data_IF_195618023944
#
_entry.id   IF_195618023944
#
_cell.length_a   1.000
_cell.length_b   1.000
_cell.length_c   1.000
_cell.angle_alpha   90.00
_cell.angle_beta   90.00
_cell.angle_gamma   90.00
#
_symmetry.space_group_name_H-M   'P 1'
#
loop_
_entity.id
_entity.type
_entity.pdbx_description
1 polymer ?
#
# COMPACT_ATOMS: atom_id res chain seq x y z
N UNK A 1 23.51 27.36 69.86
CA UNK A 1 23.22 26.06 68.65
C UNK A 1 22.08 26.51 68.08
N UNK A 2 22.53 26.86 67.00
CA UNK A 2 20.71 27.29 66.19
C UNK A 2 20.98 26.38 64.98
N UNK A 3 19.47 25.26 64.68
CA UNK A 3 19.62 24.30 63.68
C UNK A 3 18.82 24.89 62.72
N UNK A 4 19.18 24.85 61.26
CA UNK A 4 18.83 25.97 60.26
C UNK A 4 17.93 24.31 59.46
N UNK A 5 16.79 24.58 59.21
CA UNK A 5 15.89 23.44 58.55
C UNK A 5 16.04 24.06 57.44
N UNK A 6 17.18 23.12 56.17
CA UNK A 6 16.94 23.49 55.10
C UNK A 6 15.75 22.63 53.89
N UNK A 7 15.09 23.14 53.86
CA UNK A 7 13.90 22.33 53.15
C UNK A 7 14.35 22.30 51.74
N UNK A 8 14.58 20.69 51.41
CA UNK A 8 15.14 20.32 49.68
C UNK A 8 13.63 20.33 48.89
N UNK A 9 13.36 21.41 48.02
CA UNK A 9 12.38 21.35 46.98
C UNK A 9 12.79 20.54 45.76
N UNK A 10 12.29 18.98 45.66
CA UNK A 10 12.61 17.63 44.99
C UNK A 10 11.54 18.62 43.66
N UNK A 11 12.16 18.99 42.95
CA UNK A 11 11.06 19.58 41.61
C UNK A 11 11.04 18.35 40.79
N UNK A 12 9.48 17.99 40.75
CA UNK A 12 9.12 16.82 39.85
C UNK A 12 9.11 17.15 38.09
N UNK A 13 10.21 16.95 37.46
CA UNK A 13 9.79 17.25 35.88
C UNK A 13 9.13 16.44 35.31
N UNK A 14 7.92 16.95 34.84
CA UNK A 14 7.22 16.79 33.91
C UNK A 14 7.65 16.50 32.63
N UNK A 15 7.86 15.47 31.97
CA UNK A 15 8.67 15.59 30.17
C UNK A 15 6.90 15.21 29.74
N UNK A 16 6.98 16.53 28.77
CA UNK A 16 5.98 16.14 27.78
C UNK A 16 6.13 15.43 27.02
N UNK A 17 5.97 14.22 26.49
CA UNK A 17 5.99 13.67 25.18
C UNK A 17 5.71 14.40 24.48
N UNK A 18 6.28 15.36 23.21
CA UNK A 18 5.65 15.97 21.95
C UNK A 18 5.07 14.83 20.88
N UNK A 19 3.48 14.91 21.09
CA UNK A 19 3.36 14.05 20.04
C UNK A 19 3.80 15.07 18.59
N UNK A 20 5.01 14.07 18.23
CA UNK A 20 4.82 14.91 16.85
C UNK A 20 3.85 14.41 15.74
N UNK A 21 3.17 15.43 15.18
CA UNK A 21 1.51 15.45 14.48
C UNK A 21 2.74 14.98 13.02
N UNK A 22 1.91 14.28 12.20
CA UNK A 22 2.80 13.57 11.07
C UNK A 22 1.96 14.71 10.01
N UNK A 23 2.46 14.75 8.55
CA UNK A 23 2.20 15.38 7.74
C UNK A 23 0.89 15.24 7.42
N UNK A 24 -0.26 16.04 6.63
CA UNK A 24 -1.33 15.55 6.23
C UNK A 24 -1.42 16.67 4.91
N UNK A 25 -2.44 15.88 4.03
CA UNK A 25 -2.47 16.51 2.57
C UNK A 25 -3.62 15.97 2.24
N UNK A 26 -4.01 17.33 1.33
CA UNK A 26 -5.95 17.75 0.86
C UNK A 26 -5.71 17.22 -0.18
N UNK A 27 -5.86 15.88 -0.76
CA UNK A 27 -6.28 15.35 -2.18
C UNK A 27 -7.64 15.95 -2.75
N UNK A 28 -8.13 17.01 -2.70
CA UNK A 28 -9.42 17.47 -2.86
C UNK A 28 -10.98 16.28 -2.26
N UNK A 29 -10.35 15.04 -2.57
CA UNK A 29 -11.68 13.81 -2.25
C UNK A 29 -11.93 13.73 -0.53
N UNK A 30 -9.95 14.08 0.06
CA UNK A 30 -9.96 13.28 1.21
C UNK A 30 -8.86 13.87 2.02
N UNK A 31 -8.48 14.19 3.02
CA UNK A 31 -7.56 14.66 3.85
C UNK A 31 -6.94 12.99 4.14
N UNK A 32 -5.61 13.41 4.02
CA UNK A 32 -5.05 11.83 4.04
C UNK A 32 -3.60 12.32 4.94
N UNK A 33 -3.07 12.02 6.03
CA UNK A 33 -2.40 11.31 7.21
C UNK A 33 -1.40 10.89 6.68
N UNK A 34 0.04 11.26 6.69
CA UNK A 34 1.04 10.03 6.72
C UNK A 34 1.35 9.10 8.33
N UNK A 35 0.94 7.79 7.96
CA UNK A 35 1.25 6.66 8.69
C UNK A 35 2.67 6.83 9.98
N UNK A 36 3.52 6.96 8.82
CA UNK A 36 4.71 6.74 9.66
C UNK A 36 5.91 8.37 9.47
N UNK A 37 6.91 8.60 10.08
CA UNK A 37 8.09 9.14 9.94
C UNK A 37 9.24 7.89 10.46
N UNK A 38 9.95 7.67 9.09
CA UNK A 38 11.33 6.90 9.21
C UNK A 38 12.40 7.70 9.59
N UNK A 39 12.98 8.03 10.76
CA UNK A 39 13.66 8.50 11.36
C UNK A 39 14.85 8.52 10.77
N UNK A 40 15.46 7.19 10.46
CA UNK A 40 16.89 6.47 9.86
C UNK A 40 16.91 7.08 8.26
N UNK A 41 15.70 7.03 7.44
CA UNK A 41 15.94 7.15 6.68
C UNK A 41 14.90 8.11 6.05
N UNK A 42 14.71 9.44 6.38
CA UNK A 42 13.91 10.74 6.47
C UNK A 42 12.60 10.72 5.54
N UNK A 43 11.83 9.35 5.47
CA UNK A 43 11.07 9.23 4.51
C UNK A 43 9.42 9.37 5.17
N UNK A 44 8.80 10.33 5.17
CA UNK A 44 7.20 9.95 5.34
C UNK A 44 6.63 9.13 4.74
N UNK A 45 5.81 7.87 5.09
CA UNK A 45 4.81 6.91 4.10
C UNK A 45 3.31 7.25 4.41
N UNK A 46 2.66 7.65 3.12
CA UNK A 46 1.51 7.92 3.30
C UNK A 46 1.05 6.33 2.70
N UNK A 47 0.42 5.67 3.14
CA UNK A 47 -0.15 4.59 2.63
C UNK A 47 -1.56 4.03 2.91
N UNK A 48 -2.05 3.19 1.81
CA UNK A 48 -4.05 3.48 1.76
C UNK A 48 -4.10 4.46 0.90
N UNK A 49 -3.81 5.23 0.58
CA UNK A 49 -4.29 6.03 -0.04
C UNK A 49 -5.25 5.90 -1.78
N UNK A 50 -6.58 6.09 -1.28
CA UNK A 50 -8.08 5.80 -2.29
C UNK A 50 -7.69 6.21 -3.71
N UNK A 51 -7.26 5.47 -4.55
CA UNK A 51 -7.22 6.26 -6.05
C UNK A 51 -8.32 6.29 -6.72
N UNK A 52 -9.47 5.52 -6.63
CA UNK A 52 -10.04 4.98 -7.40
C UNK A 52 -11.58 4.66 -6.38
N UNK A 53 -12.75 4.67 -7.18
CA UNK A 53 -14.26 3.98 -6.27
C UNK A 53 -14.13 2.60 -6.46
N UNK A 54 -14.25 1.88 -5.23
CA UNK A 54 -14.23 0.13 -5.02
C UNK A 54 -15.13 -0.40 -6.25
N UNK A 55 -14.28 -1.22 -6.80
CA UNK A 55 -14.88 -1.50 -8.42
C UNK A 55 -16.17 -2.99 -8.16
N UNK A 56 -16.62 -2.64 -6.83
CA UNK A 56 -17.85 -3.46 -6.59
C UNK A 56 -19.26 -3.28 -7.35
N UNK A 57 -20.22 -4.19 -7.20
CA UNK A 57 -21.73 -4.29 -8.11
C UNK A 57 -21.83 -3.93 -9.47
N UNK A 58 -22.16 -2.76 -9.85
CA UNK A 58 -21.88 -1.95 -11.29
C UNK A 58 -21.11 -1.78 -11.81
N UNK A 59 -20.08 -1.25 -10.79
CA UNK A 59 -18.43 -1.24 -11.07
C UNK A 59 -17.20 -2.50 -11.66
N UNK A 60 -17.53 -3.61 -10.68
CA UNK A 60 -17.30 -4.92 -11.19
C UNK A 60 -16.88 -4.86 -12.76
N UNK A 61 -15.72 -5.26 -12.76
CA UNK A 61 -15.42 -5.82 -14.33
C UNK A 61 -15.61 -4.12 -15.71
N UNK A 62 -15.92 -2.91 -14.82
CA UNK A 62 -15.85 -1.66 -15.42
C UNK A 62 -14.55 -1.33 -15.39
N UNK A 63 -13.85 -0.12 -15.93
CA UNK A 63 -12.89 0.87 -15.73
C UNK A 63 -13.36 1.41 -14.68
N UNK A 64 -11.95 1.75 -13.81
CA UNK A 64 -11.70 2.83 -12.59
C UNK A 64 -12.47 3.85 -12.60
N UNK A 65 -12.74 4.27 -11.61
CA UNK A 65 -13.65 6.07 -11.58
C UNK A 65 -12.92 6.32 -10.66
N UNK A 66 -12.63 7.96 -10.71
CA UNK A 66 -11.76 8.56 -9.34
C UNK A 66 -12.98 8.27 -7.87
N UNK A 67 -12.79 8.70 -7.04
CA UNK A 67 -13.59 9.15 -5.81
C UNK A 67 -14.64 10.42 -6.28
N UNK A 68 -15.80 10.16 -5.36
CA UNK A 68 -16.27 11.20 -5.93
C UNK A 68 -16.70 11.70 -4.25
N UNK A 69 -17.34 12.86 -4.01
CA UNK A 69 -17.50 13.24 -2.86
C UNK A 69 -15.91 14.11 -2.22
N UNK A 70 -16.11 14.07 -0.77
CA UNK A 70 -15.21 14.40 -0.20
C UNK A 70 -15.38 14.07 1.61
N UNK A 71 -14.69 12.94 2.02
CA UNK A 71 -14.56 12.58 2.80
C UNK A 71 -14.24 13.32 4.04
N UNK A 72 -14.98 13.83 4.98
CA UNK A 72 -14.77 14.59 6.03
C UNK A 72 -13.47 14.09 7.22
N UNK A 73 -13.88 12.93 7.16
CA UNK A 73 -12.52 11.74 8.35
C UNK A 73 -11.04 12.01 7.89
N UNK A 74 -10.45 12.32 8.11
CA UNK A 74 -8.69 12.47 8.07
C UNK A 74 -8.63 10.65 7.59
N UNK A 75 -8.33 10.24 6.94
CA UNK A 75 -7.89 8.97 6.36
C UNK A 75 -5.84 9.04 6.89
N UNK A 76 -5.60 7.85 7.55
CA UNK A 76 -4.13 7.90 8.02
C UNK A 76 -3.34 6.42 7.08
N UNK A 77 -4.25 5.79 6.57
CA UNK A 77 -4.10 4.42 5.67
C UNK A 77 -4.15 3.17 7.16
N UNK A 78 -4.22 3.48 8.08
CA UNK A 78 -4.29 2.43 8.77
C UNK A 78 -4.85 0.94 8.87
N UNK A 79 -5.99 0.95 7.88
CA UNK A 79 -6.54 -0.08 7.65
C UNK A 79 -6.07 -0.68 6.11
N UNK A 80 -5.36 -1.80 6.01
CA UNK A 80 -4.95 -2.39 4.86
C UNK A 80 -6.35 -3.03 4.22
N UNK A 81 -5.81 -2.83 2.90
CA UNK A 81 -6.60 -4.03 1.57
C UNK A 81 -5.91 -4.29 0.15
N UNK A 82 -6.38 -5.61 0.37
CA UNK A 82 -5.48 -6.43 -1.01
C UNK A 82 -6.49 -6.66 -1.49
N UNK A 83 -6.31 -6.95 -2.80
CA UNK A 83 -7.21 -7.57 -3.44
C UNK A 83 -7.61 -8.83 -3.90
N UNK A 84 -8.68 -9.67 -3.89
CA UNK A 84 -8.47 -10.89 -3.67
C UNK A 84 -7.78 -11.46 -5.15
N UNK A 85 -6.92 -12.55 -4.59
CA UNK A 85 -5.92 -13.38 -5.32
C UNK A 85 -5.84 -14.83 -5.23
N UNK A 86 -5.76 -15.10 -6.21
CA UNK A 86 -5.56 -17.06 -6.27
C UNK A 86 -4.74 -16.92 -7.22
N UNK A 87 -4.47 -18.64 -6.62
CA UNK A 87 -3.22 -19.54 -7.83
C UNK A 87 -4.23 -19.87 -8.97
N UNK A 88 -4.04 -19.43 -9.88
CA UNK A 88 -4.52 -20.18 -11.25
C UNK A 88 -4.43 -21.46 -11.36
N UNK A 89 -5.24 -22.02 -11.93
CA UNK A 89 -4.81 -23.74 -12.87
C UNK A 89 -4.14 -23.43 -13.48
N UNK A 90 -3.60 -22.18 -14.37
CA UNK A 90 -2.31 -22.65 -15.46
C UNK A 90 -0.84 -22.57 -14.63
N UNK A 91 -1.02 -22.11 -13.48
CA UNK A 91 0.60 -21.72 -12.82
C UNK A 91 1.33 -22.43 -12.33
N UNK A 92 1.07 -24.12 -11.93
CA UNK A 92 1.74 -25.37 -11.78
C UNK A 92 1.82 -25.92 -13.57
N UNK A 93 0.82 -25.75 -13.94
CA UNK A 93 0.81 -25.97 -15.92
C UNK A 93 2.33 -25.28 -16.48
N UNK A 94 2.44 -24.10 -15.83
CA UNK A 94 3.37 -23.28 -16.22
C UNK A 94 4.75 -23.56 -16.01
N UNK A 95 4.74 -24.01 -14.58
CA UNK A 95 6.26 -24.54 -13.99
C UNK A 95 6.37 -26.16 -14.91
N UNK A 96 5.82 -26.69 -15.02
CA UNK A 96 6.00 -27.92 -15.78
C UNK A 96 6.80 -27.41 -17.72
N UNK A 97 5.93 -26.67 -18.35
CA UNK A 97 6.06 -25.93 -19.23
C UNK A 97 7.38 -25.40 -18.94
N UNK A 98 7.89 -24.49 -18.15
CA UNK A 98 8.92 -23.65 -18.27
C UNK A 98 10.54 -25.01 -17.97
N UNK A 99 10.21 -26.16 -16.95
CA UNK A 99 11.22 -27.04 -16.70
C UNK A 99 11.15 -28.14 -18.53
N UNK A 100 10.32 -27.82 -19.11
CA UNK A 100 10.45 -28.51 -20.40
C UNK A 100 10.78 -27.91 -21.46
N UNK A 101 10.93 -26.53 -21.36
CA UNK A 101 11.79 -25.70 -22.11
C UNK A 101 13.27 -25.43 -22.31
N UNK A 102 13.32 -25.68 -21.01
CA UNK A 102 14.93 -25.43 -20.51
C UNK A 102 15.64 -27.22 -20.51
N UNK A 103 14.65 -28.28 -20.17
CA UNK A 103 14.71 -29.27 -20.84
C UNK A 103 15.13 -29.88 -22.06
N UNK A 104 14.50 -28.86 -22.78
CA UNK A 104 14.67 -28.89 -24.69
C UNK A 104 13.95 -29.67 -25.29
N UNK A 105 12.71 -30.35 -23.80
CA UNK A 105 11.63 -31.36 -24.44
C UNK A 105 10.15 -30.27 -24.68
N UNK A 106 10.11 -28.86 -25.30
CA UNK A 106 8.49 -28.37 -25.55
C UNK A 106 8.25 -29.02 -26.52
N UNK A 107 8.61 -30.16 -27.29
CA UNK A 107 7.95 -30.71 -28.35
C UNK A 107 7.24 -31.84 -27.71
N UNK A 108 7.28 -31.97 -26.19
CA UNK A 108 6.70 -33.29 -25.57
C UNK A 108 5.27 -32.84 -24.14
N UNK A 109 5.74 -30.93 -24.16
CA UNK A 109 4.65 -30.34 -23.37
C UNK A 109 3.03 -30.50 -23.89
N UNK A 110 2.20 -31.33 -23.29
CA UNK A 110 0.76 -31.41 -23.12
C UNK A 110 0.00 -30.48 -22.32
N UNK A 111 -0.38 -29.38 -22.64
CA UNK A 111 -1.28 -28.28 -21.80
C UNK A 111 -2.64 -28.97 -21.69
N UNK A 112 -3.62 -29.81 -22.57
CA UNK A 112 -4.59 -30.77 -22.34
C UNK A 112 -4.53 -31.80 -21.25
N UNK A 113 -3.28 -32.58 -21.07
CA UNK A 113 -3.25 -33.62 -20.45
C UNK A 113 -2.76 -33.07 -19.01
N UNK A 114 -2.12 -31.69 -18.65
CA UNK A 114 -2.12 -31.22 -17.42
C UNK A 114 -3.12 -30.58 -16.60
N UNK A 115 -3.77 -29.90 -17.70
CA UNK A 115 -5.22 -28.79 -17.41
C UNK A 115 -6.01 -30.33 -16.68
N UNK A 116 -6.16 -31.18 -17.22
CA UNK A 116 -7.01 -32.24 -16.63
C UNK A 116 -6.35 -32.51 -15.26
N UNK A 117 -5.16 -33.23 -15.08
CA UNK A 117 -4.96 -33.51 -14.21
C UNK A 117 -5.21 -32.63 -12.51
N UNK A 118 -4.73 -31.17 -13.57
CA UNK A 118 -4.77 -30.04 -12.36
C UNK A 118 -6.21 -29.52 -11.72
N UNK A 119 -7.32 -30.11 -13.24
CA UNK A 119 -8.40 -29.94 -12.43
C UNK A 119 -8.92 -31.01 -11.58
N UNK A 120 -8.67 -31.85 -11.65
CA UNK A 120 -9.27 -33.32 -11.02
C UNK A 120 -8.34 -33.47 -9.59
N UNK A 121 -6.93 -32.80 -9.68
CA UNK A 121 -6.77 -32.41 -8.44
C UNK A 121 -7.28 -31.50 -7.66
N UNK A 122 -7.71 -30.15 -7.96
CA UNK A 122 -7.87 -29.14 -7.20
C UNK A 122 -10.01 -30.00 -7.14
N UNK A 123 -10.56 -30.35 -7.80
CA UNK A 123 -11.90 -31.23 -7.18
C UNK A 123 -12.22 -32.30 -6.08
N UNK A 124 -10.58 -32.41 -5.69
CA UNK A 124 -10.44 -33.47 -4.25
C UNK A 124 -9.80 -32.62 -3.41
N UNK A 125 -9.19 -31.94 -3.72
CA UNK A 125 -8.78 -30.69 -2.77
C UNK A 125 -8.95 -29.27 -3.44
N UNK A 126 -10.27 -28.83 -2.42
CA UNK A 126 -10.44 -27.25 -3.16
C UNK A 126 -9.13 -26.09 -2.36
N UNK A 127 -8.94 -25.65 -3.07
CA UNK A 127 -8.09 -24.41 -2.67
C UNK A 127 -8.45 -24.07 -0.97
N UNK A 128 -7.78 -23.45 -0.46
CA UNK A 128 -7.95 -22.84 0.76
C UNK A 128 -8.53 -21.20 0.39
N UNK A 129 -9.39 -21.29 0.93
CA UNK A 129 -10.33 -19.52 0.75
C UNK A 129 -9.20 -18.74 1.64
N UNK A 130 -8.93 -17.46 0.66
CA UNK A 130 -7.90 -16.38 0.64
C UNK A 130 -8.00 -16.32 2.79
N UNK A 131 -6.52 -16.43 3.21
CA UNK A 131 -6.06 -16.13 4.50
C UNK A 131 -6.37 -14.63 4.98
N UNK A 132 -6.02 -13.81 3.91
CA UNK A 132 -5.82 -12.61 4.06
C UNK A 132 -6.81 -11.79 4.61
N UNK A 133 -6.87 -11.30 6.15
CA UNK A 133 -8.26 -11.06 6.47
C UNK A 133 -8.60 -9.23 6.04
N UNK A 134 -7.79 -8.58 5.08
CA UNK A 134 -7.94 -7.24 4.25
C UNK A 134 -8.14 -7.66 3.18
N UNK A 135 -8.46 -9.04 2.65
CA UNK A 135 -8.97 -9.28 0.83
C UNK A 135 -10.47 -8.35 0.77
N UNK A 136 -10.54 -7.88 -0.08
CA UNK A 136 -11.79 -6.97 -0.47
C UNK A 136 -11.71 -6.61 -2.34
N UNK A 137 -13.22 -6.91 -2.38
CA UNK A 137 -12.88 -6.16 -3.71
C UNK A 137 -12.67 -4.56 -3.71
N UNK A 138 -12.72 -3.80 -2.25
CA UNK A 138 -12.55 -2.74 -2.19
C UNK A 138 -11.13 -2.37 -1.63
N UNK A 139 -10.23 -2.49 -3.18
CA UNK A 139 -8.94 -2.54 -3.00
C UNK A 139 -8.02 -1.44 -4.31
N UNK A 140 -8.63 -0.39 -4.17
CA UNK A 140 -7.74 0.36 -5.21
C UNK A 140 -7.26 1.51 -4.35
N UNK A 141 -6.06 0.99 -3.79
CA UNK A 141 -5.45 1.82 -3.03
C UNK A 141 -3.85 1.80 -3.20
N UNK A 142 -3.06 3.09 -3.12
CA UNK A 142 -1.85 2.95 -3.49
C UNK A 142 -1.10 3.08 -1.98
N UNK A 143 0.28 3.70 -2.21
CA UNK A 143 1.13 3.96 -1.06
C UNK A 143 2.09 5.05 -1.52
N UNK A 144 2.48 5.85 -1.38
CA UNK A 144 3.44 7.02 -1.46
C UNK A 144 4.33 7.23 -0.69
N UNK A 145 5.51 7.26 -0.66
CA UNK A 145 7.07 7.32 0.13
C UNK A 145 7.63 8.24 -0.93
N UNK A 146 7.73 9.51 0.50
CA UNK A 146 8.08 10.78 -0.14
C UNK A 146 9.48 11.03 1.12
N UNK A 147 11.02 11.73 0.43
CA UNK A 147 11.80 12.26 1.43
C UNK A 147 11.23 13.53 2.43
N UNK A 148 11.58 13.68 3.21
CA UNK A 148 10.83 14.93 4.30
C UNK A 148 11.20 16.47 3.07
N UNK A 149 12.71 16.66 2.75
CA UNK A 149 13.41 17.29 2.36
C UNK A 149 12.71 18.00 1.33
N UNK A 150 12.01 17.04 0.85
CA UNK A 150 11.43 17.29 -0.69
C UNK A 150 9.90 18.12 -0.14
N UNK A 151 8.80 16.90 0.53
CA UNK A 151 7.87 17.38 1.13
C UNK A 151 7.82 18.61 2.06
N UNK A 152 8.80 19.17 2.58
CA UNK A 152 8.73 19.92 3.77
C UNK A 152 9.42 21.04 2.50
N UNK A 153 10.10 21.23 1.41
CA UNK A 153 10.46 22.38 0.50
C UNK A 153 9.17 23.19 -0.02
N UNK A 154 7.94 22.69 0.11
CA UNK A 154 6.81 22.87 -0.18
C UNK A 154 5.97 24.29 0.23
N UNK A 155 6.50 24.25 1.80
CA UNK A 155 6.20 24.80 2.61
C UNK A 155 6.75 26.40 2.63
N UNK A 156 7.80 26.40 2.03
CA UNK A 156 8.66 27.92 1.95
C UNK A 156 7.64 28.72 0.80
N UNK A 157 6.98 29.95 1.44
CA UNK A 157 6.37 30.75 1.04
C UNK A 157 6.81 31.43 -0.74
N UNK A 158 6.54 30.53 -1.48
CA UNK A 158 6.46 31.29 -3.06
C UNK A 158 4.81 31.57 -3.25
N UNK A 159 4.56 33.43 -3.35
CA UNK A 159 3.73 33.65 -3.35
C UNK A 159 3.76 33.96 -4.96
N UNK A 160 1.86 32.74 -5.41
CA UNK A 160 1.72 32.82 -6.46
C UNK A 160 2.55 32.29 -7.83
N UNK A 161 3.04 31.12 -7.47
CA UNK A 161 3.43 30.07 -8.90
C UNK A 161 2.41 29.31 -9.25
N UNK A 162 1.10 30.06 -10.56
CA UNK A 162 -0.03 29.11 -11.29
C UNK A 162 1.51 28.06 -11.89
N UNK A 163 1.08 27.24 -11.27
CA UNK A 163 1.58 25.18 -12.48
C UNK A 163 2.82 25.63 -12.77
N UNK A 164 4.01 25.93 -12.37
CA UNK A 164 5.13 26.06 -13.15
C UNK A 164 6.12 25.12 -13.61
N UNK A 165 6.15 24.40 -14.65
CA UNK A 165 5.96 22.96 -15.24
C UNK A 165 7.82 22.67 -14.84
N UNK A 166 8.12 23.22 -13.96
CA UNK A 166 10.34 23.36 -13.56
C UNK A 166 10.01 23.05 -11.79
N UNK A 167 8.86 22.58 -10.95
CA UNK A 167 9.11 22.39 -9.81
C UNK A 167 8.88 21.18 -8.89
N UNK A 168 8.61 20.42 -9.58
CA UNK A 168 8.47 19.02 -8.95
C UNK A 168 9.53 18.32 -8.41
N UNK A 169 9.66 16.55 -7.79
CA UNK A 169 10.57 16.18 -7.53
C UNK A 169 10.61 14.66 -8.50
N UNK A 170 11.35 14.13 -9.16
CA UNK A 170 10.80 12.80 -10.05
C UNK A 170 9.90 11.78 -9.10
N UNK A 171 9.41 11.64 -9.67
CA UNK A 171 8.34 10.25 -9.15
C UNK A 171 8.77 8.55 -10.11
N UNK A 172 8.80 7.86 -8.97
CA UNK A 172 9.22 6.33 -9.35
C UNK A 172 7.47 5.82 -9.09
N UNK A 173 7.14 5.07 -9.88
CA UNK A 173 5.89 4.22 -9.63
C UNK A 173 6.50 3.19 -10.28
N UNK A 174 5.97 1.80 -8.91
CA UNK A 174 6.24 0.29 -8.82
C UNK A 174 4.89 -0.52 -9.11
N UNK A 175 4.78 -1.36 -9.83
CA UNK A 175 4.11 -1.62 -10.38
C UNK A 175 4.29 -3.64 -9.64
N UNK A 176 3.57 -4.20 -8.74
CA UNK A 176 4.10 -5.40 -7.91
C UNK A 176 3.82 -6.06 -9.23
N UNK A 177 4.66 -7.59 -9.29
CA UNK A 177 4.38 -8.90 -10.30
C UNK A 177 3.07 -9.73 -9.49
N UNK A 178 3.27 -11.15 -9.70
CA UNK A 178 2.25 -12.42 -9.74
C UNK A 178 1.70 -12.27 -10.81
N UNK A 179 1.84 -12.44 -11.50
CA UNK A 179 1.30 -12.99 -13.12
C UNK A 179 -0.45 -12.48 -13.18
N UNK A 180 -0.55 -11.09 -12.87
CA UNK A 180 -2.10 -10.43 -12.74
C UNK A 180 -2.95 -11.77 -11.82
N UNK A 181 -2.42 -12.06 -11.25
CA UNK A 181 -3.66 -13.06 -9.94
C UNK A 181 -3.08 -13.10 -8.81
N UNK A 182 -2.04 -12.62 -8.32
CA UNK A 182 -1.54 -12.69 -7.56
C UNK A 182 -0.76 -11.09 -6.68
N UNK A 183 -0.18 -10.81 -5.71
CA UNK A 183 0.60 -9.41 -5.11
C UNK A 183 -0.04 -8.60 -4.64
N UNK A 184 0.79 -7.78 -4.08
CA UNK A 184 0.54 -6.65 -3.40
C UNK A 184 1.21 -5.31 -3.22
N UNK A 185 0.70 -4.64 -3.07
CA UNK A 185 2.10 -2.99 -2.71
C UNK A 185 2.63 -3.13 -1.71
N UNK A 186 3.09 -4.35 -0.77
CA UNK A 186 3.26 -4.30 0.21
C UNK A 186 4.91 -5.09 0.50
#
# INVERSE_FOLDING_TARGET
MTAVLGCVLLGVQVTFAQTQTLPKVDLGYEIHQAIDFNQTAPLYNFSNIRYAQPPVGSLRFAAPVPPVGRNPVIQDGSVGKVCPSAIPNWSPIASVGDADLIAGNVSTFDYNSLNEQVQEYWSQHPPPAQTDSRATEDCLFLDVIVPKEIFDSRQVHHPRRRWNTGGGAPVVIWVYGGEYTLGSKE
#
